data_IF_319218577504
#
_entry.id   IF_319218577504
#
_cell.length_a   1.000
_cell.length_b   1.000
_cell.length_c   1.000
_cell.angle_alpha   90.00
_cell.angle_beta   90.00
_cell.angle_gamma   90.00
#
_symmetry.space_group_name_H-M   'P 1'
#
loop_
_entity.id
_entity.type
_entity.pdbx_description
1 polymer ?
#
# COMPACT_ATOMS: atom_id res chain seq x y z
N UNK A 1 -7.63 -34.64 -46.86
CA UNK A 1 -6.02 -34.42 -46.69
C UNK A 1 -6.47 -33.39 -44.78
N UNK A 2 -5.82 -33.95 -44.28
CA UNK A 2 -5.42 -33.32 -42.58
C UNK A 2 -5.20 -32.01 -42.88
N UNK A 3 -5.49 -31.30 -41.57
CA UNK A 3 -4.73 -29.26 -41.70
C UNK A 3 -4.43 -29.66 -40.16
N UNK A 4 -3.51 -29.79 -39.65
CA UNK A 4 -2.84 -29.81 -38.63
C UNK A 4 -2.98 -28.16 -37.81
N UNK A 5 -3.96 -27.40 -37.67
CA UNK A 5 -3.39 -25.72 -37.02
C UNK A 5 -2.62 -25.50 -35.85
N UNK A 6 -1.35 -24.71 -36.45
CA UNK A 6 -0.55 -23.94 -35.47
C UNK A 6 -1.61 -22.20 -35.17
N UNK A 7 -0.33 -21.22 -34.43
CA UNK A 7 -1.36 -20.10 -34.22
C UNK A 7 -0.63 -19.15 -35.90
N UNK A 8 0.86 -20.08 -36.32
CA UNK A 8 1.19 -18.67 -37.13
C UNK A 8 1.57 -19.73 -38.71
N UNK A 9 1.06 -21.09 -38.51
CA UNK A 9 1.01 -22.05 -39.75
C UNK A 9 0.02 -23.18 -39.98
N UNK A 10 0.17 -23.94 -40.74
CA UNK A 10 -1.16 -25.00 -40.89
C UNK A 10 -0.10 -25.61 -41.71
N UNK A 11 -0.20 -27.09 -41.13
CA UNK A 11 0.41 -27.98 -41.63
C UNK A 11 -0.50 -29.27 -42.45
N UNK A 12 -0.23 -29.40 -43.96
CA UNK A 12 -0.99 -30.26 -44.53
C UNK A 12 -0.52 -31.43 -44.76
N UNK A 13 -1.35 -32.62 -44.48
CA UNK A 13 -0.82 -33.82 -45.03
C UNK A 13 -1.82 -34.47 -45.56
N UNK A 14 -1.96 -34.97 -46.69
CA UNK A 14 -2.26 -35.73 -47.66
C UNK A 14 -2.43 -37.32 -47.04
N UNK A 15 -3.61 -38.17 -47.29
CA UNK A 15 -3.65 -39.22 -46.99
C UNK A 15 -3.76 -39.77 -47.69
N UNK A 16 -3.48 -41.35 -48.46
CA UNK A 16 -3.96 -42.23 -49.92
C UNK A 16 -4.87 -43.11 -49.40
N UNK A 17 -6.37 -43.11 -50.00
CA UNK A 17 -6.97 -44.52 -49.32
C UNK A 17 -6.17 -45.83 -49.77
N UNK A 18 -5.34 -46.18 -50.64
CA UNK A 18 -5.08 -47.62 -50.54
C UNK A 18 -3.23 -47.15 -50.89
N UNK A 19 -2.56 -47.89 -49.95
CA UNK A 19 -0.99 -47.36 -50.00
C UNK A 19 -0.41 -47.82 -51.37
N UNK A 20 0.48 -46.52 -52.01
CA UNK A 20 1.11 -46.93 -53.28
C UNK A 20 2.57 -46.09 -52.61
N UNK A 21 4.02 -46.66 -52.32
CA UNK A 21 5.11 -45.94 -51.77
C UNK A 21 5.73 -44.89 -53.16
N UNK A 22 5.17 -45.14 -54.29
CA UNK A 22 5.50 -44.54 -55.73
C UNK A 22 5.29 -42.94 -55.69
N UNK A 23 3.79 -42.32 -55.00
CA UNK A 23 3.00 -41.59 -55.00
C UNK A 23 4.12 -40.56 -54.26
N UNK A 24 3.82 -39.31 -54.93
CA UNK A 24 4.35 -38.64 -54.09
C UNK A 24 3.13 -37.13 -53.81
N UNK A 25 3.05 -35.98 -53.35
CA UNK A 25 2.62 -35.44 -53.37
C UNK A 25 2.71 -33.84 -53.85
N UNK A 26 2.08 -33.20 -54.94
CA UNK A 26 2.81 -31.51 -55.17
C UNK A 26 1.95 -30.34 -54.24
N UNK A 27 2.12 -29.95 -53.65
CA UNK A 27 1.66 -28.44 -52.90
C UNK A 27 1.64 -27.17 -53.13
N UNK A 28 0.24 -26.64 -53.14
CA UNK A 28 -0.11 -25.48 -53.34
C UNK A 28 -0.75 -24.60 -52.38
N UNK A 29 -0.08 -23.40 -51.85
CA UNK A 29 -0.87 -22.62 -51.23
C UNK A 29 -1.29 -21.17 -51.40
N UNK A 30 -2.56 -20.93 -51.23
CA UNK A 30 -3.24 -19.39 -51.83
C UNK A 30 -3.99 -18.66 -50.57
N UNK A 31 -4.15 -17.58 -50.19
CA UNK A 31 -4.71 -16.91 -49.00
C UNK A 31 -5.63 -16.53 -50.11
N UNK A 32 -6.43 -16.42 -50.83
CA UNK A 32 -7.81 -16.29 -51.45
C UNK A 32 -8.30 -17.93 -52.33
N UNK A 33 -9.31 -18.47 -52.08
CA UNK A 33 -10.01 -19.07 -52.68
C UNK A 33 -10.12 -19.19 -54.80
N UNK A 34 -9.41 -19.66 -55.03
CA UNK A 34 -9.22 -19.85 -56.48
C UNK A 34 -10.55 -20.76 -57.06
N UNK A 35 -11.39 -20.30 -57.67
CA UNK A 35 -12.77 -20.34 -57.74
C UNK A 35 -12.54 -21.55 -58.81
N UNK A 36 -11.34 -21.34 -59.98
CA UNK A 36 -11.35 -22.27 -61.12
C UNK A 36 -10.13 -22.74 -60.79
N UNK A 37 -9.96 -24.42 -60.32
CA UNK A 37 -8.76 -25.48 -60.15
C UNK A 37 -7.70 -25.43 -61.47
N UNK A 38 -8.04 -24.87 -62.44
CA UNK A 38 -7.29 -25.16 -63.13
C UNK A 38 -6.19 -23.79 -63.53
N UNK A 39 -6.61 -22.60 -62.76
CA UNK A 39 -5.86 -21.58 -62.42
C UNK A 39 -4.84 -21.95 -61.43
N UNK A 40 -4.85 -23.28 -60.50
CA UNK A 40 -4.29 -22.93 -59.13
C UNK A 40 -2.82 -23.04 -59.58
N UNK A 41 -2.02 -23.87 -60.89
CA UNK A 41 -0.72 -23.51 -61.01
C UNK A 41 -0.28 -22.14 -61.44
N UNK A 42 -0.45 -21.26 -61.76
CA UNK A 42 -0.56 -19.69 -62.16
C UNK A 42 -0.99 -18.95 -61.41
N UNK A 43 -1.90 -18.98 -59.97
CA UNK A 43 -2.34 -18.14 -59.23
C UNK A 43 -2.34 -18.55 -57.68
N UNK A 44 -1.88 -19.75 -57.50
CA UNK A 44 -1.07 -20.53 -56.06
C UNK A 44 0.10 -20.39 -55.83
N UNK A 45 0.62 -20.18 -55.00
CA UNK A 45 2.41 -20.30 -54.67
C UNK A 45 2.82 -22.05 -54.27
N UNK A 46 3.02 -22.16 -55.40
CA UNK A 46 3.86 -23.69 -55.24
C UNK A 46 4.53 -23.58 -53.86
N UNK A 47 4.40 -25.14 -53.67
CA UNK A 47 4.97 -24.82 -51.82
C UNK A 47 6.25 -26.09 -52.01
N UNK A 48 5.76 -26.87 -52.81
CA UNK A 48 7.03 -28.28 -53.36
C UNK A 48 6.25 -29.46 -53.00
N UNK A 49 7.17 -30.38 -53.05
CA UNK A 49 6.76 -31.91 -53.03
C UNK A 49 6.73 -32.71 -51.53
N UNK A 50 6.70 -33.40 -50.76
CA UNK A 50 6.86 -33.92 -49.98
C UNK A 50 5.74 -35.10 -49.62
N UNK A 51 5.90 -35.69 -48.44
CA UNK A 51 4.99 -36.42 -47.89
C UNK A 51 3.65 -35.10 -46.72
N UNK A 52 3.98 -34.28 -46.48
CA UNK A 52 3.26 -33.01 -46.04
C UNK A 52 4.08 -31.53 -45.99
N UNK A 53 3.36 -30.47 -45.80
CA UNK A 53 3.65 -29.33 -45.83
C UNK A 53 3.38 -28.63 -45.04
N UNK A 54 4.01 -27.82 -44.75
CA UNK A 54 4.10 -26.53 -43.48
C UNK A 54 4.19 -25.09 -44.02
N UNK A 55 2.82 -24.20 -44.45
CA UNK A 55 2.51 -22.77 -44.57
C UNK A 55 2.78 -22.60 -43.49
N UNK A 56 3.70 -21.84 -43.14
CA UNK A 56 4.28 -20.52 -42.04
C UNK A 56 4.85 -19.29 -42.68
N UNK A 57 4.12 -18.14 -42.62
CA UNK A 57 5.00 -16.95 -42.90
C UNK A 57 4.19 -15.34 -41.72
N UNK A 58 4.91 -14.37 -41.65
CA UNK A 58 4.77 -12.98 -41.21
C UNK A 58 2.87 -12.57 -41.68
N UNK A 59 2.98 -13.20 -43.03
CA UNK A 59 0.87 -13.10 -43.62
C UNK A 59 0.05 -14.14 -43.26
N UNK A 60 0.35 -15.53 -42.53
CA UNK A 60 -0.43 -16.38 -42.16
C UNK A 60 -1.13 -15.84 -40.68
N UNK A 61 -2.30 -15.41 -40.42
CA UNK A 61 -2.84 -14.76 -39.38
C UNK A 61 -3.60 -15.63 -39.00
N UNK A 62 -4.12 -15.99 -37.25
CA UNK A 62 -4.90 -16.88 -36.73
C UNK A 62 -6.09 -15.95 -37.08
N UNK A 63 -6.91 -17.26 -37.03
CA UNK A 63 -8.66 -17.10 -37.54
C UNK A 63 -8.64 -16.81 -39.07
N UNK A 64 -8.18 -16.95 -39.81
CA UNK A 64 -8.45 -16.92 -41.63
C UNK A 64 -7.98 -17.84 -41.98
N UNK A 65 -9.27 -17.67 -43.29
CA UNK A 65 -9.34 -19.10 -43.58
C UNK A 65 -8.02 -19.01 -44.89
N UNK A 66 -7.16 -19.96 -45.24
CA UNK A 66 -6.31 -20.44 -46.10
C UNK A 66 -6.76 -21.49 -46.75
N UNK A 67 -6.27 -21.61 -48.23
CA UNK A 67 -6.79 -22.51 -49.15
C UNK A 67 -5.36 -23.37 -49.69
N UNK A 68 -5.47 -24.61 -49.53
CA UNK A 68 -4.35 -25.57 -50.05
C UNK A 68 -4.77 -26.05 -51.01
N UNK A 69 -4.11 -26.61 -52.17
CA UNK A 69 -4.53 -27.32 -53.22
C UNK A 69 -3.18 -28.15 -53.41
N UNK A 70 -3.63 -29.53 -53.54
CA UNK A 70 -2.95 -31.00 -53.52
C UNK A 70 -3.29 -31.90 -54.24
N UNK A 71 -2.17 -32.52 -54.79
CA UNK A 71 -2.28 -33.62 -55.93
C UNK A 71 -2.02 -34.80 -55.76
N UNK A 72 -1.51 -35.77 -55.77
CA UNK A 72 -0.76 -36.41 -55.63
C UNK A 72 -0.06 -37.25 -57.66
N UNK A 73 0.96 -37.22 -57.73
CA UNK A 73 2.10 -37.47 -58.82
C UNK A 73 2.78 -38.98 -58.66
N UNK A 74 2.51 -39.63 -59.52
CA UNK A 74 3.45 -40.90 -59.72
C UNK A 74 3.69 -40.95 -61.07
N UNK A 75 4.27 -41.89 -61.73
CA UNK A 75 5.07 -42.46 -63.18
C UNK A 75 3.91 -42.31 -64.43
N UNK A 76 2.61 -42.66 -64.02
CA UNK A 76 1.63 -42.95 -64.65
C UNK A 76 0.75 -41.22 -65.04
N UNK A 77 1.55 -40.25 -63.85
CA UNK A 77 0.63 -38.57 -64.39
C UNK A 77 0.35 -38.29 -62.95
N UNK A 78 -0.56 -37.39 -63.12
CA UNK A 78 -1.39 -36.01 -61.76
C UNK A 78 -2.58 -36.53 -61.93
N UNK A 79 -2.93 -36.70 -60.77
CA UNK A 79 -4.40 -36.83 -60.29
C UNK A 79 -4.82 -35.16 -60.52
N UNK A 80 -6.51 -35.07 -60.06
CA UNK A 80 -6.73 -33.82 -59.98
C UNK A 80 -6.72 -33.06 -58.75
N UNK A 81 -6.21 -31.71 -58.20
CA UNK A 81 -6.29 -31.10 -57.42
C UNK A 81 -7.74 -31.48 -56.07
N UNK A 82 -6.87 -31.61 -55.22
CA UNK A 82 -8.20 -31.81 -54.03
C UNK A 82 -7.94 -30.30 -53.51
N UNK A 83 -8.55 -29.48 -52.83
CA UNK A 83 -8.73 -28.33 -52.23
C UNK A 83 -9.19 -28.72 -50.89
N UNK A 84 -8.11 -28.15 -49.66
CA UNK A 84 -8.50 -28.24 -48.62
C UNK A 84 -8.16 -26.67 -47.94
N UNK A 85 -9.16 -26.30 -47.18
CA UNK A 85 -9.54 -24.78 -46.44
C UNK A 85 -8.91 -24.63 -44.95
N UNK A 86 -7.87 -24.67 -43.74
CA UNK A 86 -7.32 -24.44 -43.01
C UNK A 86 -7.38 -23.24 -42.55
N UNK A 87 -7.78 -23.10 -41.04
CA UNK A 87 -7.61 -21.70 -40.43
C UNK A 87 -6.50 -21.95 -39.83
N UNK A 88 -5.45 -21.50 -39.11
CA UNK A 88 -4.62 -20.79 -37.83
C UNK A 88 -5.29 -21.01 -36.51
N UNK A 89 -4.78 -21.21 -35.68
CA UNK A 89 -5.69 -21.37 -34.44
C UNK A 89 -5.46 -20.20 -33.64
N UNK A 90 -6.78 -19.23 -33.54
CA UNK A 90 -6.59 -17.75 -32.85
C UNK A 90 -6.55 -18.06 -31.42
N UNK A 91 -6.65 -19.17 -31.06
CA UNK A 91 -6.66 -19.22 -29.28
C UNK A 91 -5.35 -18.78 -28.94
N UNK A 92 -4.96 -17.64 -28.60
CA UNK A 92 -4.04 -16.92 -28.12
C UNK A 92 -3.56 -17.13 -26.41
N UNK A 93 -4.84 -16.92 -25.93
CA UNK A 93 -4.68 -17.67 -24.76
C UNK A 93 -4.37 -18.83 -24.18
N UNK A 94 -4.62 -19.84 -24.83
CA UNK A 94 -3.81 -21.42 -24.81
C UNK A 94 -2.66 -21.64 -25.15
N UNK A 95 -2.08 -20.90 -25.97
CA UNK A 95 -1.20 -20.76 -26.11
C UNK A 95 -0.07 -20.34 -25.16
N UNK A 96 -0.49 -18.58 -24.44
CA UNK A 96 0.28 -17.93 -23.86
C UNK A 96 0.19 -19.04 -22.27
N UNK A 97 -0.54 -19.53 -22.35
CA UNK A 97 -0.68 -20.92 -20.76
C UNK A 97 -0.10 -22.16 -21.41
N UNK A 98 -0.13 -22.36 -22.55
CA UNK A 98 1.24 -23.29 -22.45
C UNK A 98 2.69 -22.81 -22.11
N UNK A 99 2.77 -21.74 -23.10
CA UNK A 99 3.88 -21.39 -22.82
C UNK A 99 4.84 -20.93 -21.40
N UNK A 100 3.43 -20.18 -20.73
CA UNK A 100 3.56 -19.73 -19.07
C UNK A 100 3.86 -21.44 -18.53
N UNK A 101 3.50 -22.49 -18.83
CA UNK A 101 3.49 -23.73 -18.12
C UNK A 101 4.92 -24.11 -18.52
N UNK A 102 5.37 -23.94 -20.30
CA UNK A 102 6.57 -24.60 -20.22
C UNK A 102 7.98 -23.98 -19.33
N UNK A 103 7.81 -22.65 -19.31
CA UNK A 103 8.34 -21.85 -19.05
C UNK A 103 8.69 -21.74 -17.45
N UNK A 104 7.52 -21.99 -16.32
CA UNK A 104 7.51 -22.46 -15.12
C UNK A 104 8.16 -23.64 -14.67
N UNK A 105 8.35 -24.53 -15.76
CA UNK A 105 8.79 -25.81 -15.62
C UNK A 105 10.42 -25.75 -15.35
N UNK A 106 11.44 -24.37 -15.90
CA UNK A 106 12.46 -24.20 -15.99
C UNK A 106 13.18 -24.05 -14.49
N UNK A 107 14.06 -24.25 -14.07
CA UNK A 107 15.50 -24.24 -13.03
C UNK A 107 15.06 -22.31 -12.52
N UNK A 108 15.43 -22.28 -14.33
CA UNK A 108 15.71 -20.41 -14.15
C UNK A 108 14.47 -19.80 -13.76
N UNK A 109 13.07 -20.07 -13.87
CA UNK A 109 12.04 -19.39 -13.61
C UNK A 109 11.55 -19.71 -12.42
N UNK A 110 11.68 -20.84 -11.94
CA UNK A 110 11.99 -21.12 -10.32
C UNK A 110 12.85 -20.28 -9.53
N UNK A 111 13.67 -20.19 -9.75
CA UNK A 111 14.49 -19.28 -9.21
C UNK A 111 14.37 -17.62 -9.00
N UNK A 112 13.77 -17.77 -10.47
CA UNK A 112 13.33 -16.06 -10.33
C UNK A 112 11.76 -16.03 -9.30
N UNK A 113 11.24 -16.94 -9.87
CA UNK A 113 10.28 -17.06 -8.70
C UNK A 113 10.27 -16.99 -6.93
N UNK A 114 11.57 -17.37 -6.63
CA UNK A 114 11.97 -17.76 -5.45
C UNK A 114 12.81 -15.91 -4.67
N UNK A 115 13.14 -15.85 -6.09
CA UNK A 115 13.84 -14.03 -6.09
C UNK A 115 12.98 -13.19 -5.70
N UNK A 116 11.58 -13.31 -6.24
CA UNK A 116 10.76 -12.06 -6.47
C UNK A 116 9.30 -12.25 -5.35
N UNK A 117 9.94 -13.37 -5.16
CA UNK A 117 9.23 -13.96 -3.44
C UNK A 117 8.85 -13.19 -2.17
N UNK A 118 8.59 -12.28 -1.81
CA UNK A 118 7.70 -11.21 -0.76
C UNK A 118 7.84 -11.79 0.25
N UNK A 119 7.46 -13.60 0.10
CA UNK A 119 7.13 -13.96 1.16
C UNK A 119 8.45 -14.10 2.02
N UNK A 120 9.40 -13.56 1.94
CA UNK A 120 10.96 -13.70 2.72
C UNK A 120 10.69 -12.41 3.52
N UNK A 121 9.71 -11.36 3.12
CA UNK A 121 9.70 -10.22 3.86
C UNK A 121 9.07 -10.38 5.50
N UNK A 122 7.93 -11.62 5.22
CA UNK A 122 6.97 -11.46 6.11
C UNK A 122 7.38 -11.44 7.92
N UNK A 123 8.92 -12.19 8.31
CA UNK A 123 9.27 -11.55 9.20
C UNK A 123 10.26 -10.65 9.46
N UNK A 124 10.93 -9.73 8.71
CA UNK A 124 11.06 -8.36 9.06
C UNK A 124 9.55 -7.55 9.37
N UNK A 125 8.42 -7.66 8.59
CA UNK A 125 7.46 -6.79 8.64
C UNK A 125 6.84 -7.26 10.13
N UNK A 126 7.20 -8.35 10.74
CA UNK A 126 6.48 -8.94 11.98
C UNK A 126 7.20 -7.84 12.94
N UNK A 127 8.55 -8.08 12.80
CA UNK A 127 9.46 -7.56 13.67
C UNK A 127 9.19 -5.88 13.20
N UNK A 128 8.83 -5.07 12.95
CA UNK A 128 8.36 -4.20 12.51
C UNK A 128 7.68 -3.83 13.49
N UNK A 129 6.62 -4.43 12.94
CA UNK A 129 5.29 -4.04 13.67
C UNK A 129 5.63 -4.51 15.26
N UNK A 130 6.11 -5.56 15.49
CA UNK A 130 6.64 -5.57 16.95
C UNK A 130 6.95 -4.14 17.54
N UNK A 131 8.22 -3.73 17.22
CA UNK A 131 9.15 -2.30 17.42
C UNK A 131 7.57 -1.10 17.45
N UNK A 132 7.23 -1.11 16.41
CA UNK A 132 6.04 -0.10 16.32
C UNK A 132 5.30 -0.16 17.30
N UNK A 133 4.86 -1.20 18.14
CA UNK A 133 4.21 -1.63 19.33
C UNK A 133 4.41 -1.04 20.40
N UNK A 134 6.09 -1.80 20.67
CA UNK A 134 6.95 -1.02 21.93
C UNK A 134 6.95 0.21 21.96
N UNK A 135 7.29 1.09 20.87
CA UNK A 135 7.35 2.38 20.43
C UNK A 135 6.04 3.03 20.95
N UNK A 136 4.97 2.43 20.66
CA UNK A 136 3.78 3.36 20.95
C UNK A 136 3.54 2.76 22.52
N UNK A 137 3.83 1.81 22.88
CA UNK A 137 3.63 1.85 24.93
C UNK A 137 4.76 2.82 25.43
N UNK A 138 6.29 3.02 24.70
CA UNK A 138 6.93 3.95 25.63
C UNK A 138 5.87 4.94 25.40
N UNK A 139 6.05 5.67 24.59
CA UNK A 139 5.33 7.18 24.08
C UNK A 139 4.18 7.29 25.03
N UNK A 140 3.43 6.48 25.10
CA UNK A 140 1.83 6.25 25.79
C UNK A 140 2.43 6.75 27.67
N UNK A 141 2.90 5.09 28.17
CA UNK A 141 3.74 5.68 29.54
C UNK A 141 4.35 7.51 29.55
N UNK A 142 5.65 7.57 28.70
CA UNK A 142 6.50 8.79 28.94
C UNK A 142 5.05 10.07 28.85
N UNK A 143 4.34 9.60 27.71
CA UNK A 143 3.32 10.78 27.75
C UNK A 143 2.54 10.91 29.33
N UNK A 144 2.10 10.04 29.53
CA UNK A 144 1.25 9.87 30.80
C UNK A 144 2.25 9.90 32.11
N UNK A 145 3.04 10.02 32.07
CA UNK A 145 3.89 10.24 33.48
C UNK A 145 4.36 11.63 33.31
N UNK A 146 4.86 12.56 32.28
CA UNK A 146 4.85 13.49 32.08
C UNK A 146 3.48 14.60 32.39
N UNK A 147 2.07 14.57 32.23
CA UNK A 147 0.74 14.79 32.52
C UNK A 147 0.61 14.61 34.29
N UNK A 148 1.09 13.58 34.91
CA UNK A 148 0.69 13.09 36.12
C UNK A 148 1.76 13.75 36.96
N UNK A 149 2.99 14.32 36.57
CA UNK A 149 4.09 15.06 37.18
C UNK A 149 3.62 16.22 37.39
N UNK A 150 3.21 17.05 35.81
CA UNK A 150 2.59 18.86 35.75
C UNK A 150 1.81 18.95 36.14
N UNK A 151 0.48 18.11 36.34
CA UNK A 151 -0.76 18.00 36.88
C UNK A 151 -0.15 17.87 38.71
N UNK A 152 0.57 17.35 39.42
CA UNK A 152 1.47 17.35 40.47
C UNK A 152 1.51 18.68 40.74
N UNK A 153 3.01 19.11 39.65
CA UNK A 153 2.92 20.50 40.08
C UNK A 153 2.00 21.91 40.06
N UNK A 154 1.39 21.59 39.04
CA UNK A 154 0.27 22.39 38.75
C UNK A 154 -1.00 22.54 40.22
N UNK A 155 -0.75 21.24 40.82
CA UNK A 155 -1.81 21.59 42.03
C UNK A 155 -0.63 21.79 43.44
N UNK A 156 0.65 21.45 43.06
CA UNK A 156 1.37 22.31 44.19
C UNK A 156 0.97 23.72 44.34
N UNK A 157 1.29 24.67 43.02
CA UNK A 157 1.23 25.89 42.88
C UNK A 157 0.03 26.28 43.10
N UNK A 158 -1.30 26.14 43.01
CA UNK A 158 -2.63 26.07 43.15
C UNK A 158 -2.53 26.00 44.65
N UNK A 159 -2.22 24.98 46.10
CA UNK A 159 -2.52 25.50 46.81
C UNK A 159 -1.55 26.44 47.60
N UNK A 160 -0.02 26.55 47.29
CA UNK A 160 0.55 27.42 47.56
C UNK A 160 -0.27 29.14 46.87
N UNK A 161 -0.88 29.41 45.93
CA UNK A 161 -1.51 30.67 45.87
C UNK A 161 -2.97 30.73 46.57
N UNK A 162 -3.36 29.53 47.10
CA UNK A 162 -4.47 29.41 48.20
C UNK A 162 -4.00 29.97 49.47
N UNK A 163 -3.10 28.98 49.80
CA UNK A 163 -2.55 29.43 51.12
C UNK A 163 -1.96 30.86 51.47
N UNK A 164 -0.79 31.53 50.63
CA UNK A 164 -0.57 32.63 50.33
C UNK A 164 -2.03 33.58 50.46
N UNK A 165 -2.57 33.55 49.55
CA UNK A 165 -4.06 34.29 49.89
C UNK A 165 -4.66 34.46 51.02
N UNK A 166 -4.93 33.30 52.04
CA UNK A 166 -5.51 33.00 52.97
C UNK A 166 -4.96 33.44 54.01
N UNK A 167 -3.05 33.27 54.13
CA UNK A 167 -2.38 33.85 54.84
C UNK A 167 -2.61 35.31 54.74
N UNK A 168 -2.60 36.35 53.76
CA UNK A 168 -2.27 37.74 53.65
C UNK A 168 -3.57 38.60 53.82
N UNK A 169 -5.17 37.30 53.81
CA UNK A 169 -6.24 38.11 54.21
C UNK A 169 -6.33 38.03 56.00
N UNK A 170 -5.35 37.28 56.60
CA UNK A 170 -5.31 36.81 57.74
C UNK A 170 -4.43 37.33 58.88
N UNK A 171 -3.66 38.15 58.54
CA UNK A 171 -2.36 38.61 59.82
C UNK A 171 -3.53 39.81 60.26
N UNK A 172 -3.56 39.24 61.85
CA UNK A 172 -3.64 39.92 62.76
C UNK A 172 -2.99 39.03 64.44
N UNK A 173 -2.56 40.29 64.97
CA UNK A 173 -1.57 40.17 65.99
C UNK A 173 -2.36 41.04 67.05
N UNK A 174 -2.33 40.36 68.53
CA UNK A 174 -2.90 41.37 69.46
C UNK A 174 -2.00 40.81 70.62
N UNK A 175 -1.94 42.31 71.64
CA UNK A 175 -1.44 42.01 72.80
C UNK A 175 -2.82 42.42 73.60
N UNK A 176 -2.38 41.50 74.84
CA UNK A 176 -3.60 41.60 76.26
C UNK A 176 -2.76 42.04 77.45
N UNK A 177 -3.11 43.09 78.09
CA UNK A 177 -2.74 43.53 79.39
C UNK A 177 -3.37 43.25 80.73
N UNK A 178 -3.73 42.80 81.70
CA UNK A 178 -4.01 43.11 82.56
C UNK A 178 -3.82 43.94 83.82
N UNK A 179 -4.46 44.95 83.90
CA UNK A 179 -4.66 45.85 85.51
C UNK A 179 -4.61 45.63 86.75
N UNK A 180 -3.89 45.70 87.61
CA UNK A 180 -3.92 45.79 89.16
C UNK A 180 -5.51 45.54 89.78
N UNK A 181 -6.05 46.26 89.28
CA UNK A 181 -7.94 45.84 89.51
C UNK A 181 -8.63 44.79 88.62
N UNK A 182 -8.29 44.05 87.88
CA UNK A 182 -8.74 42.86 87.30
C UNK A 182 -8.68 43.12 86.06
N UNK A 183 -9.16 44.39 85.80
CA UNK A 183 -9.54 44.73 84.17
C UNK A 183 -8.54 44.51 83.07
N UNK A 184 -8.99 43.99 81.36
CA UNK A 184 -8.08 43.60 80.83
C UNK A 184 -8.21 44.17 79.30
N UNK A 185 -6.93 45.01 79.37
CA UNK A 185 -6.76 45.91 77.97
C UNK A 185 -5.78 45.09 76.86
N UNK A 186 -6.96 45.44 75.39
CA UNK A 186 -6.62 44.86 74.28
C UNK A 186 -5.66 45.70 73.11
N UNK A 187 -4.67 45.69 72.73
CA UNK A 187 -4.01 46.09 71.46
C UNK A 187 -4.16 45.35 70.52
N UNK A 188 -4.33 45.62 68.90
CA UNK A 188 -3.97 44.77 68.40
C UNK A 188 -3.80 45.73 66.93
N UNK A 189 -3.09 44.99 66.01
CA UNK A 189 -2.59 45.23 64.50
C UNK A 189 -2.92 44.19 63.43
N UNK A 190 -3.95 44.69 62.72
CA UNK A 190 -3.88 43.49 61.51
C UNK A 190 -3.78 44.65 60.45
N UNK A 191 -3.29 43.16 59.49
CA UNK A 191 -2.77 43.51 57.97
C UNK A 191 -3.35 43.09 57.02
N UNK A 192 -4.24 43.28 55.93
CA UNK A 192 -5.16 42.67 55.70
C UNK A 192 -5.07 42.84 53.56
N UNK A 193 -5.53 42.07 52.74
CA UNK A 193 -5.57 42.58 51.33
C UNK A 193 -6.66 42.22 50.92
N UNK A 194 -7.93 43.31 50.54
CA UNK A 194 -8.87 42.74 50.09
C UNK A 194 -9.00 43.25 48.37
N UNK A 195 -9.72 41.98 48.10
CA UNK A 195 -10.11 42.24 46.71
C UNK A 195 -11.83 42.86 46.27
N UNK A 196 -11.52 44.06 45.74
CA UNK A 196 -12.71 44.98 45.64
C UNK A 196 -12.71 45.20 44.51
N UNK A 197 -14.10 45.19 43.56
CA UNK A 197 -14.55 45.96 42.14
C UNK A 197 -13.63 46.52 41.83
N UNK A 198 -12.95 47.87 42.59
CA UNK A 198 -11.84 49.19 42.29
C UNK A 198 -10.68 48.10 41.70
N UNK A 199 -10.14 47.12 42.38
CA UNK A 199 -8.98 46.64 42.45
C UNK A 199 -7.99 45.52 43.88
N UNK A 200 -7.16 45.58 44.14
CA UNK A 200 -6.90 44.67 45.12
C UNK A 200 -6.36 45.99 46.09
N UNK A 201 -6.77 46.03 47.01
CA UNK A 201 -6.62 47.09 48.45
C UNK A 201 -5.94 46.23 49.82
N UNK A 202 -4.61 47.25 49.79
CA UNK A 202 -4.12 46.72 51.11
C UNK A 202 -4.76 47.88 52.34
N UNK A 203 -5.25 46.78 53.42
CA UNK A 203 -5.50 47.73 54.63
C UNK A 203 -4.50 47.50 55.79
N UNK A 204 -4.58 48.24 57.05
CA UNK A 204 -4.08 47.81 58.27
C UNK A 204 -4.97 48.87 59.22
N UNK A 205 -5.48 47.68 59.83
CA UNK A 205 -6.46 48.29 61.38
C UNK A 205 -5.49 47.86 62.50
N UNK A 206 -5.95 49.00 63.05
CA UNK A 206 -5.38 49.31 64.67
C UNK A 206 -6.66 49.65 65.69
N UNK A 207 -6.27 48.33 66.26
CA UNK A 207 -7.50 48.20 67.55
C UNK A 207 -6.29 48.95 68.84
N UNK A 208 -6.82 50.09 69.43
CA UNK A 208 -6.21 50.51 70.32
C UNK A 208 -6.71 52.19 70.68
N UNK A 209 -6.65 52.10 72.09
CA UNK A 209 -7.18 53.36 72.98
C UNK A 209 -6.30 54.88 72.17
N UNK A 210 -5.28 54.44 71.95
CA UNK A 210 -4.42 55.89 71.53
C UNK A 210 -3.50 54.94 70.50
N UNK A 211 -3.12 55.87 69.30
CA UNK A 211 -2.04 55.90 68.39
C UNK A 211 -1.39 56.59 68.05
N UNK A 212 0.18 56.66 68.19
CA UNK A 212 0.86 57.73 67.84
C UNK A 212 1.92 57.23 66.96
N UNK A 213 2.70 58.24 66.07
CA UNK A 213 3.69 57.88 65.01
C UNK A 213 4.60 58.56 65.36
N UNK A 214 5.69 57.67 65.82
CA UNK A 214 7.02 58.42 66.12
C UNK A 214 8.25 58.57 65.65
N UNK A 215 8.93 59.48 65.01
CA UNK A 215 10.17 59.18 64.44
C UNK A 215 11.56 59.23 65.26
N UNK A 216 11.77 57.84 65.29
CA UNK A 216 12.58 56.86 65.92
C UNK A 216 14.09 58.12 65.69
N UNK A 217 14.16 58.95 64.62
CA UNK A 217 15.25 59.54 64.72
C UNK A 217 14.93 61.06 65.72
N UNK A 218 14.64 61.52 65.77
CA UNK A 218 13.78 62.80 67.11
C UNK A 218 12.92 62.59 68.29
N UNK A 219 11.83 61.73 68.09
CA UNK A 219 11.49 61.20 69.11
C UNK A 219 9.98 62.35 68.99
N UNK A 220 10.00 63.34 67.69
CA UNK A 220 8.50 64.33 67.44
C UNK A 220 7.43 62.98 67.16
N UNK A 221 6.38 63.49 67.03
CA UNK A 221 4.82 62.90 66.74
C UNK A 221 4.58 63.91 65.49
#
# INVERSE_FOLDING_TARGET
>A
IELTPGYFQITATPHLAVYDPTVQFEFWFSEKRIADIRQVETTARYLGTGLYWIAASINIKPGHDYYFYIRSVNTVGKSAFVEAVGQPSDDASGYLDFFKGEIGKTHLAQELWTQIDNGQLAPDLAEIRTSITDVSNEITQTVNKKLEDQSAAIQQIQKVQVDTNNNLNSMWAVKLQQMKDGRLYIAGIGAGIENTPAGMQSQVLLAADRIAMINPANGNT
#
